data_IF_216819341694
#
_entry.id   IF_216819341694
#
_cell.length_a   1.000
_cell.length_b   1.000
_cell.length_c   1.000
_cell.angle_alpha   90.00
_cell.angle_beta   90.00
_cell.angle_gamma   90.00
#
_symmetry.space_group_name_H-M   'P 1'
#
loop_
_entity.id
_entity.type
_entity.pdbx_description
1 polymer ?
#
# COMPACT_ATOMS: atom_id res chain seq x y z
N UNK A 1 56.65 51.60 -6.64
CA UNK A 1 55.57 51.04 -5.96
C UNK A 1 54.82 50.32 -7.07
N UNK A 2 55.00 48.67 -6.22
CA UNK A 2 54.02 47.22 -7.02
C UNK A 2 53.09 47.33 -6.27
N UNK A 3 52.47 47.12 -7.37
CA UNK A 3 50.76 46.99 -7.82
C UNK A 3 50.63 45.66 -7.64
N UNK A 4 50.09 44.48 -6.46
CA UNK A 4 49.81 43.24 -6.41
C UNK A 4 48.11 43.56 -6.79
N UNK A 5 47.91 42.98 -8.31
CA UNK A 5 46.47 42.77 -8.41
C UNK A 5 46.32 41.21 -7.94
N UNK A 6 45.28 41.16 -6.98
CA UNK A 6 44.62 39.83 -6.13
C UNK A 6 44.00 39.39 -7.17
N UNK A 7 44.11 38.00 -7.90
CA UNK A 7 43.32 37.24 -9.21
C UNK A 7 42.62 36.61 -7.78
N UNK A 8 41.22 37.17 -7.29
CA UNK A 8 39.90 36.29 -7.08
C UNK A 8 39.73 35.22 -7.53
N UNK A 9 40.06 34.07 -7.96
CA UNK A 9 39.36 32.76 -8.63
C UNK A 9 38.05 32.30 -7.86
N UNK A 10 37.31 32.81 -8.68
CA UNK A 10 35.65 32.22 -7.79
C UNK A 10 35.29 30.94 -8.21
N UNK A 11 35.92 29.68 -7.36
CA UNK A 11 35.35 28.78 -7.75
C UNK A 11 33.97 27.93 -7.33
N UNK A 12 33.66 27.68 -8.43
CA UNK A 12 32.25 27.15 -8.86
C UNK A 12 32.04 26.01 -8.65
N UNK A 13 31.50 25.68 -7.35
CA UNK A 13 31.59 24.05 -6.73
C UNK A 13 29.89 23.30 -7.76
N UNK A 14 29.82 23.46 -8.52
CA UNK A 14 28.79 22.48 -8.91
C UNK A 14 28.43 21.13 -8.16
N UNK A 15 27.31 21.07 -7.09
CA UNK A 15 26.31 20.57 -6.64
C UNK A 15 25.62 19.64 -7.79
N UNK A 16 26.42 18.50 -8.32
CA UNK A 16 25.47 17.89 -9.44
C UNK A 16 24.69 16.97 -8.03
N UNK A 17 23.43 17.20 -8.19
CA UNK A 17 22.08 17.21 -7.59
C UNK A 17 22.03 15.97 -8.28
N UNK A 18 22.34 14.58 -8.29
CA UNK A 18 21.91 13.27 -8.72
C UNK A 18 20.63 12.99 -7.93
N UNK A 19 19.64 13.16 -8.97
CA UNK A 19 18.18 12.69 -8.97
C UNK A 19 17.76 11.53 -9.10
N UNK A 20 18.07 10.56 -8.23
CA UNK A 20 17.93 9.61 -8.34
C UNK A 20 16.71 9.06 -8.78
N UNK A 21 16.80 8.44 -10.27
CA UNK A 21 15.81 8.11 -10.86
C UNK A 21 14.80 6.83 -10.17
N UNK A 22 14.00 7.24 -9.36
CA UNK A 22 12.74 6.17 -8.44
C UNK A 22 13.27 4.86 -9.24
N UNK A 23 12.77 3.67 -8.85
CA UNK A 23 12.78 2.62 -9.87
C UNK A 23 11.08 3.11 -10.13
N UNK A 24 10.82 2.57 -11.03
CA UNK A 24 9.65 2.31 -11.50
C UNK A 24 8.72 0.76 -11.61
N UNK A 25 8.10 0.98 -10.40
CA UNK A 25 7.91 -0.56 -10.35
C UNK A 25 6.95 -0.77 -11.03
N UNK A 26 7.26 -2.20 -11.67
CA UNK A 26 6.71 -2.86 -12.23
C UNK A 26 5.22 -3.87 -11.93
N UNK A 27 4.47 -3.36 -12.07
CA UNK A 27 2.82 -4.27 -11.70
C UNK A 27 2.80 -5.67 -11.68
N UNK A 28 2.98 -6.72 -11.27
CA UNK A 28 2.90 -8.58 -11.10
C UNK A 28 2.30 -9.13 -10.15
N UNK A 29 1.55 -9.60 -10.92
CA UNK A 29 1.09 -10.89 -10.07
C UNK A 29 1.56 -11.20 -8.90
N UNK A 30 1.38 -11.26 -7.61
CA UNK A 30 2.40 -11.49 -6.13
C UNK A 30 3.02 -10.51 -5.90
N UNK A 31 3.96 -10.62 -4.66
CA UNK A 31 4.97 -9.30 -4.36
C UNK A 31 6.84 -9.86 -4.88
N UNK A 32 6.95 -9.03 -5.77
CA UNK A 32 8.82 -8.72 -6.36
C UNK A 32 9.19 -8.25 -5.31
N UNK A 33 10.88 -8.97 -5.47
CA UNK A 33 11.33 -7.98 -4.28
C UNK A 33 11.96 -7.01 -4.20
N UNK A 34 11.80 -6.35 -5.57
CA UNK A 34 11.78 -4.83 -5.80
C UNK A 34 10.69 -3.90 -5.72
N UNK A 35 9.12 -4.37 -5.50
CA UNK A 35 8.06 -4.01 -4.93
C UNK A 35 8.28 -4.07 -3.18
N UNK A 36 8.33 -5.15 -2.35
CA UNK A 36 8.81 -4.98 -1.37
C UNK A 36 9.79 -4.44 -0.61
N UNK A 37 10.75 -4.27 -1.35
CA UNK A 37 11.95 -3.38 -1.09
C UNK A 37 11.57 -1.77 -1.24
N UNK A 38 10.64 -1.33 -2.18
CA UNK A 38 10.34 0.24 -2.31
C UNK A 38 9.17 -0.20 -1.26
N UNK A 39 8.51 -0.66 -0.98
CA UNK A 39 7.25 -0.30 0.15
C UNK A 39 8.07 -0.15 1.18
N UNK A 40 9.05 -0.54 1.98
CA UNK A 40 9.71 -0.74 2.97
C UNK A 40 10.18 0.44 3.03
N UNK A 41 10.77 1.59 1.62
CA UNK A 41 11.25 2.97 1.85
C UNK A 41 10.23 3.68 2.10
N UNK A 42 8.83 3.61 1.01
CA UNK A 42 7.93 4.52 1.03
C UNK A 42 6.30 4.23 2.10
N UNK A 43 6.38 3.09 2.98
CA UNK A 43 5.31 3.37 3.82
C UNK A 43 6.15 2.69 5.30
N UNK A 44 5.73 3.38 6.46
CA UNK A 44 5.80 2.77 7.88
C UNK A 44 4.49 3.12 9.10
N UNK A 45 4.86 2.70 9.68
CA UNK A 45 3.81 3.09 11.26
C UNK A 45 2.20 2.31 10.39
N UNK A 46 2.30 1.27 10.15
CA UNK A 46 0.98 0.64 9.57
C UNK A 46 0.21 0.01 10.24
N UNK A 47 -0.53 0.46 10.35
CA UNK A 47 -1.71 -0.09 11.47
C UNK A 47 -3.32 -0.88 10.49
N UNK A 48 -3.40 -1.69 10.72
CA UNK A 48 -4.54 -3.02 10.55
C UNK A 48 -5.77 -2.63 11.54
N UNK A 49 -6.94 -2.30 10.85
CA UNK A 49 -8.05 -2.54 11.73
C UNK A 49 -9.22 -3.09 10.91
N UNK A 50 -9.44 -4.51 11.16
CA UNK A 50 -10.05 -5.33 10.22
C UNK A 50 -11.60 -5.86 11.29
N UNK A 51 -12.48 -5.64 10.63
CA UNK A 51 -13.84 -5.79 10.87
C UNK A 51 -14.06 -6.88 10.34
N UNK A 52 -14.69 -8.41 10.38
CA UNK A 52 -15.16 -9.53 9.77
C UNK A 52 -16.71 -9.71 10.10
N UNK A 53 -18.14 -9.54 9.44
CA UNK A 53 -19.77 -10.01 9.90
C UNK A 53 -19.44 -11.48 9.14
N UNK A 54 -19.35 -12.57 10.14
CA UNK A 54 -19.41 -14.22 9.56
C UNK A 54 -20.71 -14.42 10.01
N UNK A 55 -21.80 -14.44 8.52
CA UNK A 55 -23.06 -15.39 9.01
C UNK A 55 -22.78 -16.59 9.40
N UNK A 56 -24.18 -17.01 9.60
CA UNK A 56 -23.72 -18.45 10.24
C UNK A 56 -24.17 -19.31 8.64
N UNK A 57 -25.06 -18.89 8.02
CA UNK A 57 -25.28 -19.21 6.54
C UNK A 57 -24.04 -19.38 5.50
N UNK A 58 -23.60 -20.56 4.81
CA UNK A 58 -22.29 -20.60 4.73
C UNK A 58 -22.28 -19.88 3.06
N UNK A 59 -24.02 -19.85 2.56
CA UNK A 59 -24.07 -18.82 1.08
C UNK A 59 -24.21 -17.56 1.18
N UNK A 60 -23.85 -17.40 2.41
CA UNK A 60 -24.08 -15.18 2.37
C UNK A 60 -22.39 -15.30 2.85
N UNK A 61 -22.10 -14.00 2.13
CA UNK A 61 -20.65 -13.14 1.99
C UNK A 61 -20.39 -12.65 3.16
N UNK A 62 -19.00 -12.83 3.55
CA UNK A 62 -18.52 -12.47 4.76
C UNK A 62 -17.81 -11.52 4.31
N UNK A 63 -19.07 -9.89 5.04
CA UNK A 63 -19.39 -8.68 4.56
C UNK A 63 -18.14 -8.10 5.75
N UNK A 64 -16.78 -7.17 4.79
CA UNK A 64 -15.87 -7.03 6.15
C UNK A 64 -15.28 -5.62 5.69
N UNK A 65 -14.56 -4.79 6.75
CA UNK A 65 -14.28 -3.44 7.01
C UNK A 65 -12.69 -3.61 6.90
N UNK A 66 -11.93 -2.91 6.39
CA UNK A 66 -10.48 -2.68 6.47
C UNK A 66 -9.85 -0.98 6.67
N UNK A 67 -9.27 -0.88 7.54
CA UNK A 67 -8.98 0.25 7.75
C UNK A 67 -7.82 0.17 7.62
N UNK A 68 -6.61 1.06 6.92
CA UNK A 68 -5.25 0.88 7.20
C UNK A 68 -4.62 2.26 7.43
N UNK A 69 -4.36 2.55 8.03
CA UNK A 69 -3.06 3.93 8.64
C UNK A 69 -1.93 3.59 8.53
N UNK A 70 -1.71 4.42 7.74
CA UNK A 70 -0.04 3.95 7.71
C UNK A 70 0.57 5.53 7.19
N UNK A 71 2.00 5.83 7.55
CA UNK A 71 2.86 6.89 6.92
C UNK A 71 3.20 6.76 6.18
N UNK A 72 3.21 7.72 5.25
CA UNK A 72 3.83 7.59 3.49
C UNK A 72 4.92 9.00 3.26
N UNK A 73 6.28 8.39 3.20
CA UNK A 73 7.61 8.94 3.02
C UNK A 73 8.16 9.72 1.77
N UNK A 74 7.21 8.47 1.01
CA UNK A 74 7.41 9.05 -0.57
C UNK A 74 6.15 8.89 -1.63
N UNK A 75 6.26 9.82 -2.29
CA UNK A 75 4.84 9.88 -3.49
C UNK A 75 5.21 9.84 -4.56
N UNK A 76 6.32 9.49 -4.94
CA UNK A 76 7.14 8.96 -6.73
C UNK A 76 6.26 7.60 -7.19
N UNK A 77 5.89 6.95 -6.84
CA UNK A 77 4.86 5.77 -7.17
C UNK A 77 3.74 5.60 -6.28
N UNK A 78 2.90 4.89 -7.03
CA UNK A 78 1.00 4.50 -6.23
C UNK A 78 1.62 3.64 -4.92
N UNK A 79 0.85 3.32 -4.55
CA UNK A 79 0.71 2.93 -3.20
C UNK A 79 0.10 1.43 -3.48
N UNK A 80 0.71 0.68 -3.61
CA UNK A 80 -0.12 -0.79 -3.81
C UNK A 80 -0.47 -1.91 -2.65
N UNK A 81 -1.58 -2.52 -1.95
CA UNK A 81 -1.86 -3.02 -1.38
C UNK A 81 -2.40 -4.13 -2.35
N UNK A 82 -1.82 -5.45 -1.44
CA UNK A 82 -2.74 -6.40 -1.82
C UNK A 82 -4.03 -7.34 -1.59
N UNK A 83 -4.53 -7.61 -2.91
CA UNK A 83 -5.60 -8.33 -2.52
C UNK A 83 -5.71 -9.61 -3.48
N UNK A 84 -5.47 -10.96 -2.97
CA UNK A 84 -5.77 -11.49 -3.63
C UNK A 84 -7.59 -12.56 -4.87
N UNK A 85 -8.18 -11.34 -4.33
CA UNK A 85 -9.68 -12.01 -4.70
C UNK A 85 -10.26 -11.41 -5.65
N UNK A 86 -10.90 -11.65 -6.47
CA UNK A 86 -11.67 -11.28 -7.51
C UNK A 86 -12.01 -9.88 -7.30
N UNK A 87 -11.61 -8.29 -7.99
CA UNK A 87 -12.01 -7.40 -8.40
C UNK A 87 -13.97 -6.92 -8.00
N UNK A 88 -14.60 -8.06 -8.13
CA UNK A 88 -15.76 -7.93 -7.99
C UNK A 88 -16.49 -7.87 -6.27
N UNK A 89 -15.40 -8.55 -5.25
CA UNK A 89 -15.20 -8.16 -4.11
C UNK A 89 -15.03 -7.45 -3.08
N UNK A 90 -14.33 -6.54 -3.92
CA UNK A 90 -13.98 -4.99 -3.90
C UNK A 90 -15.65 -4.17 -3.87
N UNK A 91 -15.92 -3.58 -2.81
CA UNK A 91 -17.50 -2.93 -2.32
C UNK A 91 -17.30 -0.69 -2.83
N UNK A 92 -16.08 -0.89 -1.38
CA UNK A 92 -16.01 0.76 -1.72
C UNK A 92 -14.67 0.92 -1.76
N UNK A 93 -14.17 1.88 -1.89
CA UNK A 93 -12.41 2.81 -1.00
C UNK A 93 -12.77 3.96 -1.21
N UNK A 94 -12.66 4.15 0.10
CA UNK A 94 -12.22 5.65 0.72
C UNK A 94 -10.34 5.99 1.00
N UNK A 95 -10.40 7.51 0.85
CA UNK A 95 -8.99 7.69 0.90
C UNK A 95 -8.92 9.11 1.88
N UNK A 96 -8.51 9.04 2.80
CA UNK A 96 -8.48 10.35 4.03
C UNK A 96 -9.48 10.71 3.84
N UNK A 97 -11.02 9.55 4.11
CA UNK A 97 -12.20 10.22 4.59
C UNK A 97 -13.28 10.35 2.95
N UNK A 98 -12.67 10.78 1.99
CA UNK A 98 -12.83 10.78 0.44
C UNK A 98 -13.35 9.31 -0.28
N UNK A 99 -14.24 9.46 -1.33
CA UNK A 99 -14.84 8.13 -1.82
C UNK A 99 -13.62 7.96 -3.02
N UNK A 100 -13.04 7.11 -3.14
CA UNK A 100 -12.35 6.86 -4.67
C UNK A 100 -12.83 5.75 -5.48
N UNK A 101 -12.14 5.99 -6.96
CA UNK A 101 -12.33 4.78 -7.60
C UNK A 101 -11.86 3.98 -7.18
N UNK A 102 -12.10 2.22 -7.65
CA UNK A 102 -11.30 0.88 -6.94
C UNK A 102 -10.70 0.51 -8.79
N UNK A 103 -9.39 0.51 -8.51
CA UNK A 103 -8.42 -0.03 -9.45
C UNK A 103 -7.70 -0.93 -8.82
N UNK A 104 -8.25 -2.15 -9.36
CA UNK A 104 -7.51 -3.67 -8.96
C UNK A 104 -7.14 -4.34 -10.18
N UNK A 105 -5.71 -4.81 -9.84
CA UNK A 105 -4.91 -4.91 -11.11
C UNK A 105 -3.88 -6.13 -10.10
N UNK A 106 -3.95 -7.35 -10.98
CA UNK A 106 -2.33 -8.22 -10.67
C UNK A 106 -2.31 -8.56 -9.52
N UNK A 107 -3.82 -8.79 -8.50
CA UNK A 107 -3.68 -8.84 -7.02
C UNK A 107 -3.45 -8.13 -6.06
N UNK A 108 -3.37 -6.27 -6.81
CA UNK A 108 -3.27 -5.30 -6.02
C UNK A 108 -4.47 -4.62 -6.04
N UNK A 109 -4.95 -3.56 -4.93
CA UNK A 109 -5.60 -2.35 -4.92
C UNK A 109 -4.56 -1.13 -5.42
N UNK A 110 -4.33 -0.80 -6.30
CA UNK A 110 -3.78 0.77 -6.97
C UNK A 110 -4.53 1.86 -6.52
N UNK A 111 -3.53 2.75 -5.69
CA UNK A 111 -4.35 3.50 -4.64
C UNK A 111 -3.10 4.63 -5.18
N UNK A 112 -3.68 5.51 -5.88
CA UNK A 112 -2.92 6.55 -6.82
C UNK A 112 -2.57 7.71 -5.90
N UNK A 113 -1.22 7.96 -6.14
CA UNK A 113 -0.71 9.06 -5.37
C UNK A 113 -1.17 10.12 -5.53
N UNK A 114 -1.71 10.84 -6.22
CA UNK A 114 -2.30 11.85 -6.02
C UNK A 114 -3.42 12.21 -5.22
N UNK A 115 -3.84 11.02 -4.73
CA UNK A 115 -4.96 11.14 -3.53
C UNK A 115 -4.16 11.28 -2.16
N UNK A 116 -2.91 11.10 -2.20
CA UNK A 116 -2.37 10.46 -0.55
C UNK A 116 -1.51 12.22 -0.53
N UNK A 117 -0.68 11.92 1.09
CA UNK A 117 -0.02 12.98 1.13
C UNK A 117 1.51 12.37 2.06
N UNK A 118 2.27 13.19 2.11
CA UNK A 118 3.55 12.79 2.51
C UNK A 118 2.90 13.00 4.06
N UNK A 119 3.55 11.75 5.20
CA UNK A 119 2.56 11.51 6.65
C UNK A 119 2.00 10.78 6.53
N UNK A 120 0.67 11.17 7.30
CA UNK A 120 -0.40 10.31 7.81
C UNK A 120 -1.06 10.13 7.03
N UNK A 121 -1.56 9.07 6.54
CA UNK A 121 -2.56 8.83 5.82
C UNK A 121 -3.96 7.33 6.16
N UNK A 122 -4.95 7.39 5.75
CA UNK A 122 -6.13 6.57 6.54
C UNK A 122 -7.08 6.13 4.99
N UNK A 123 -6.87 4.47 4.89
CA UNK A 123 -7.56 4.35 3.42
C UNK A 123 -8.71 2.92 4.21
N UNK A 124 -10.09 3.48 3.92
CA UNK A 124 -10.71 2.46 4.10
C UNK A 124 -11.58 1.84 3.38
N UNK A 125 -11.58 0.04 3.71
CA UNK A 125 -12.09 -0.65 2.35
C UNK A 125 -13.16 -1.71 2.48
N UNK A 126 -13.88 -1.90 1.83
CA UNK A 126 -15.46 -2.37 2.34
C UNK A 126 -15.53 -3.63 0.94
N UNK A 127 -14.97 -4.75 1.71
CA UNK A 127 -15.14 -6.02 0.66
C UNK A 127 -15.97 -7.05 0.86
N UNK A 128 -16.28 -8.46 0.15
CA UNK A 128 -16.94 -9.57 0.71
C UNK A 128 -15.16 -10.50 1.05
N UNK A 129 -15.09 -10.68 2.18
CA UNK A 129 -13.49 -11.85 2.66
C UNK A 129 -13.85 -13.26 1.60
N UNK A 130 -13.03 -13.12 1.41
CA UNK A 130 -12.67 -15.04 0.82
C UNK A 130 -12.87 -16.05 1.60
N UNK A 131 -13.06 -17.41 1.21
CA UNK A 131 -13.81 -18.22 2.58
C UNK A 131 -12.27 -19.69 2.39
N UNK A 132 -11.49 -19.08 1.77
CA UNK A 132 -10.39 -20.20 1.29
C UNK A 132 -9.47 -20.77 2.99
N UNK A 133 -9.38 -19.89 3.90
CA UNK A 133 -8.91 -20.14 5.14
C UNK A 133 -10.19 -20.37 6.38
N UNK A 134 -11.51 -20.28 5.72
CA UNK A 134 -12.64 -20.80 6.92
C UNK A 134 -13.52 -21.94 6.21
N UNK A 135 -13.41 -22.69 7.38
CA UNK A 135 -14.30 -23.38 7.30
C UNK A 135 -15.58 -23.03 8.55
N UNK A 136 -17.08 -22.89 7.62
CA UNK A 136 -17.74 -22.96 8.54
C UNK A 136 -19.14 -23.89 7.80
N UNK A 137 -19.85 -24.10 9.21
CA UNK A 137 -21.53 -24.71 8.57
C UNK A 137 -22.22 -24.43 9.89
N UNK A 138 -23.41 -25.00 9.61
CA UNK A 138 -24.61 -25.03 10.68
C UNK A 138 -24.14 -24.83 12.08
N UNK A 139 -23.36 -25.88 12.49
CA UNK A 139 -22.81 -26.31 13.86
C UNK A 139 -21.26 -25.71 14.39
N UNK A 140 -20.44 -25.51 13.19
CA UNK A 140 -19.21 -25.14 13.90
C UNK A 140 -18.62 -24.19 12.58
N UNK A 141 -17.89 -22.83 13.24
CA UNK A 141 -17.02 -22.19 12.73
C UNK A 141 -15.82 -22.15 13.08
N UNK A 142 -14.48 -22.85 11.93
CA UNK A 142 -12.73 -23.20 12.22
C UNK A 142 -12.34 -22.44 11.02
N UNK A 143 -10.78 -21.88 11.85
CA UNK A 143 -9.72 -21.56 10.91
C UNK A 143 -8.65 -21.77 11.56
N UNK A 144 -7.86 -21.86 10.62
CA UNK A 144 -6.07 -23.13 11.10
C UNK A 144 -5.48 -21.33 10.57
N UNK A 145 -4.96 -20.66 12.00
CA UNK A 145 -4.10 -19.73 11.94
C UNK A 145 -2.47 -20.23 11.64
N UNK A 146 -1.48 -20.23 10.66
CA UNK A 146 -0.54 -20.98 10.60
C UNK A 146 0.66 -19.87 10.61
N UNK A 147 1.12 -19.53 11.73
CA UNK A 147 2.39 -18.09 12.13
C UNK A 147 3.05 -18.24 11.21
N UNK A 148 3.43 -19.18 10.46
CA UNK A 148 4.72 -19.26 8.95
C UNK A 148 4.53 -19.15 8.08
N UNK A 149 2.78 -18.82 7.71
CA UNK A 149 2.13 -18.28 6.43
C UNK A 149 1.70 -17.49 6.32
N UNK A 150 1.87 -16.49 7.81
CA UNK A 150 1.25 -15.12 7.75
C UNK A 150 2.50 -14.79 7.09
N UNK A 151 2.05 -13.45 6.13
CA UNK A 151 2.88 -12.49 5.46
C UNK A 151 3.02 -11.58 6.12
N UNK A 152 4.15 -10.73 6.46
CA UNK A 152 4.15 -9.40 7.27
C UNK A 152 4.24 -8.30 6.43
#
# INVERSE_FOLDING_TARGET
>A
MKRYELLFTFFFIVISCNTEDSPKIKLETGISLELAKYRKQQISDVLYELDFKIPKEKTTAISSRLVVNLTISDLKNDVLLDFNEEASKLKSLKINGKKSEINHQKEHIIIDKTTLFLGENSIEIFFDAGELSLNRNDEFLYTLLVPDRAST
#
